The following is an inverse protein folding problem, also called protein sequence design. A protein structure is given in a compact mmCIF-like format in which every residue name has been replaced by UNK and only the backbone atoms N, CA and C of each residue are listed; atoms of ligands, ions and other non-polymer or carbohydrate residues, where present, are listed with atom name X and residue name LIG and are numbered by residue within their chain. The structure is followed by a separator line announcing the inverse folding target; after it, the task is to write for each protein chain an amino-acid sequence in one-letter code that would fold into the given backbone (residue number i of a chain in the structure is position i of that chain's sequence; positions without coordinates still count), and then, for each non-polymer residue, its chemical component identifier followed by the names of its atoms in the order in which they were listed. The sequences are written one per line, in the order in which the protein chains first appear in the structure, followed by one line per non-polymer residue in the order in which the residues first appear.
data_IF_867470934902
#
_entry.id   IF_867470934902
#
_cell.length_a   1.000
_cell.length_b   1.000
_cell.length_c   1.000
_cell.angle_alpha   90.00
_cell.angle_beta   90.00
_cell.angle_gamma   90.00
#
_symmetry.space_group_name_H-M   'P 1'
#
loop_
_entity.id
_entity.type
_entity.pdbx_description
1 polymer ?
#
# COMPACT_ATOMS: atom_id res chain seq x y z
N UNK A 1 -10.32 72.71 -0.13
CA UNK A 1 -11.30 71.78 0.27
C UNK A 1 -10.43 70.67 0.64
N UNK A 2 -10.46 69.91 2.25
CA UNK A 2 -10.25 68.49 2.41
C UNK A 2 -11.69 67.76 2.18
N UNK A 3 -11.17 66.86 1.49
CA UNK A 3 -12.56 65.64 1.68
C UNK A 3 -12.02 64.86 2.71
N UNK A 4 -12.58 64.70 3.75
CA UNK A 4 -12.86 63.96 4.42
C UNK A 4 -13.36 62.57 4.17
N UNK A 5 -12.60 61.71 4.36
CA UNK A 5 -12.87 60.39 3.99
C UNK A 5 -12.81 59.36 5.26
N UNK A 6 -14.31 58.93 4.70
CA UNK A 6 -15.04 58.23 6.38
C UNK A 6 -14.24 57.13 5.91
N UNK A 7 -13.46 56.87 7.10
CA UNK A 7 -13.00 55.17 7.39
C UNK A 7 -14.19 54.81 7.98
N UNK A 8 -15.20 53.56 6.97
CA UNK A 8 -15.78 52.55 7.58
C UNK A 8 -14.83 51.96 8.30
N UNK A 9 -15.39 51.34 9.82
CA UNK A 9 -15.16 50.67 10.53
C UNK A 9 -15.29 49.29 10.07
N UNK A 10 -14.73 47.85 9.77
CA UNK A 10 -15.16 46.58 9.97
C UNK A 10 -15.94 46.15 10.77
N UNK A 11 -17.52 45.93 11.02
CA UNK A 11 -18.45 45.93 11.49
C UNK A 11 -18.03 44.49 12.30
N UNK A 12 -18.65 44.20 13.59
CA UNK A 12 -18.61 43.18 14.33
C UNK A 12 -18.40 41.73 13.81
N UNK A 13 -20.07 41.98 13.49
CA UNK A 13 -20.68 40.88 12.63
C UNK A 13 -19.72 40.18 11.28
N UNK A 14 -18.64 41.26 10.23
CA UNK A 14 -18.16 41.31 9.59
C UNK A 14 -17.16 40.15 9.79
N UNK A 15 -16.19 40.69 10.92
CA UNK A 15 -15.18 39.70 11.37
C UNK A 15 -15.69 38.20 12.00
N UNK A 16 -16.64 38.48 12.76
CA UNK A 16 -17.37 36.97 12.84
C UNK A 16 -17.42 36.16 11.96
N UNK A 17 -18.36 36.80 10.48
CA UNK A 17 -18.33 35.92 9.67
C UNK A 17 -17.30 35.47 8.59
N UNK A 18 -16.11 36.46 8.43
CA UNK A 18 -15.11 36.05 8.05
C UNK A 18 -14.18 34.87 9.07
N UNK A 19 -14.02 34.98 9.91
CA UNK A 19 -13.27 33.87 11.13
C UNK A 19 -14.36 32.75 10.76
N UNK A 20 -15.65 32.48 10.99
CA UNK A 20 -16.45 31.59 10.48
C UNK A 20 -16.32 30.71 9.15
N UNK A 21 -15.90 31.55 8.04
CA UNK A 21 -15.43 31.02 6.87
C UNK A 21 -13.62 30.76 6.76
N UNK A 22 -13.46 31.41 6.86
CA UNK A 22 -11.32 31.02 7.34
C UNK A 22 -11.93 29.59 7.92
N UNK A 23 -12.37 29.35 8.99
CA UNK A 23 -12.04 28.12 9.81
C UNK A 23 -12.92 26.75 9.16
N UNK A 24 -13.95 27.32 8.67
CA UNK A 24 -14.67 25.94 7.97
C UNK A 24 -13.67 25.79 6.28
N UNK A 25 -12.75 26.53 5.69
CA UNK A 25 -12.45 26.10 4.84
C UNK A 25 -10.99 25.79 5.04
N UNK A 26 -10.70 26.17 6.06
CA UNK A 26 -9.57 25.41 6.84
C UNK A 26 -9.83 23.83 6.89
N UNK A 27 -10.49 23.60 8.06
CA UNK A 27 -11.08 22.68 8.48
C UNK A 27 -11.32 21.01 7.11
N UNK A 28 -11.88 22.10 5.83
CA UNK A 28 -11.79 21.19 4.45
C UNK A 28 -10.58 21.08 3.81
N UNK A 29 -9.52 21.89 3.89
CA UNK A 29 -8.42 21.70 3.53
C UNK A 29 -7.37 20.66 4.26
N UNK A 30 -7.94 20.60 5.59
CA UNK A 30 -7.11 19.73 6.41
C UNK A 30 -7.57 18.05 6.22
N UNK A 31 -8.81 18.08 5.78
CA UNK A 31 -9.38 16.80 5.48
C UNK A 31 -9.14 16.86 4.54
N UNK A 32 -8.87 17.09 3.54
CA UNK A 32 -8.08 16.88 1.86
C UNK A 32 -6.55 16.47 2.26
N UNK A 33 -5.66 16.76 3.27
CA UNK A 33 -4.56 16.68 2.91
C UNK A 33 -4.36 15.09 3.68
N UNK A 34 -5.15 15.19 4.79
CA UNK A 34 -5.32 13.35 5.75
C UNK A 34 -5.33 12.60 4.59
N UNK A 35 -6.61 12.76 3.46
CA UNK A 35 -6.99 12.14 2.48
C UNK A 35 -6.05 11.63 1.60
N UNK A 36 -5.21 12.71 1.22
CA UNK A 36 -4.09 12.21 -0.42
C UNK A 36 -3.31 11.65 0.74
N UNK A 37 -2.24 11.96 2.25
CA UNK A 37 -1.57 11.38 2.48
C UNK A 37 -2.10 9.77 2.93
N UNK A 38 -3.35 9.02 3.37
CA UNK A 38 -4.03 7.89 3.18
C UNK A 38 -3.95 6.96 1.47
N UNK A 39 -4.13 7.56 0.52
CA UNK A 39 -3.50 7.57 -0.51
C UNK A 39 -2.38 7.15 -1.09
N UNK A 40 -1.78 8.48 -1.01
CA UNK A 40 0.15 8.16 -0.98
C UNK A 40 0.21 6.96 0.00
N UNK A 41 -0.01 6.92 0.67
CA UNK A 41 0.53 5.49 1.88
C UNK A 41 0.15 3.93 1.51
N UNK A 42 -1.23 3.90 0.22
CA UNK A 42 -1.74 2.95 -0.01
C UNK A 42 -1.02 2.40 -1.24
N UNK A 43 -0.59 3.66 -2.50
CA UNK A 43 0.02 3.48 -3.64
C UNK A 43 1.37 3.38 -2.98
N UNK A 44 1.79 3.81 -2.37
CA UNK A 44 3.65 2.90 -1.39
C UNK A 44 3.03 1.56 -1.41
N UNK A 45 2.27 0.98 -0.52
CA UNK A 45 2.73 -0.27 0.04
C UNK A 45 2.41 -1.23 -1.20
N UNK A 46 1.10 -0.91 -2.02
CA UNK A 46 0.82 -1.46 -3.67
C UNK A 46 2.49 -1.56 -4.59
N UNK A 47 3.39 -0.46 -4.63
CA UNK A 47 4.51 -0.32 -5.10
C UNK A 47 5.27 -1.17 -4.52
N UNK A 48 5.99 -1.30 -2.99
CA UNK A 48 6.34 -2.58 -2.22
C UNK A 48 6.08 -3.68 -2.58
N UNK A 49 4.32 -4.09 -2.35
CA UNK A 49 4.19 -5.42 -2.88
C UNK A 49 4.43 -5.80 -4.58
N UNK A 50 4.77 -4.97 -5.60
CA UNK A 50 4.92 -4.86 -7.05
C UNK A 50 6.35 -5.40 -6.77
N UNK A 51 7.52 -4.57 -5.87
CA UNK A 51 9.05 -4.38 -6.18
C UNK A 51 9.13 -6.26 -5.75
N UNK A 52 8.38 -7.01 -4.34
CA UNK A 52 8.31 -8.05 -3.63
C UNK A 52 7.87 -8.85 -4.47
N UNK A 53 7.02 -8.87 -5.50
CA UNK A 53 6.55 -9.86 -6.20
C UNK A 53 7.78 -9.83 -7.33
N UNK A 54 8.24 -8.91 -8.01
CA UNK A 54 9.51 -9.13 -9.07
C UNK A 54 10.60 -9.63 -8.75
N UNK A 55 10.98 -9.35 -7.39
CA UNK A 55 12.29 -9.72 -6.37
C UNK A 55 11.69 -11.74 -6.61
N UNK A 56 11.14 -12.02 -6.03
CA UNK A 56 10.51 -13.62 -6.19
C UNK A 56 10.82 -14.31 -7.45
N UNK A 57 10.51 -13.92 -8.14
CA UNK A 57 10.08 -14.15 -9.63
C UNK A 57 11.19 -13.94 -10.41
N UNK A 58 11.97 -12.77 -10.09
CA UNK A 58 13.45 -13.24 -10.87
C UNK A 58 14.28 -14.25 -9.65
N UNK A 59 14.48 -14.42 -8.98
CA UNK A 59 14.78 -16.06 -7.96
C UNK A 59 14.63 -17.23 -8.52
N UNK A 60 13.02 -17.35 -8.91
CA UNK A 60 12.87 -18.46 -9.32
C UNK A 60 13.34 -18.42 -11.02
N UNK A 61 13.03 -17.19 -11.83
CA UNK A 61 13.74 -17.29 -13.19
C UNK A 61 15.26 -17.90 -12.95
N UNK A 62 16.28 -17.39 -12.39
CA UNK A 62 17.29 -18.27 -12.10
C UNK A 62 17.42 -19.06 -12.03
N UNK A 63 16.41 -20.20 -11.08
CA UNK A 63 16.71 -21.66 -10.80
C UNK A 63 14.89 -22.23 -11.35
N UNK A 64 15.59 -21.64 -12.90
CA UNK A 64 14.12 -22.64 -13.79
C UNK A 64 13.96 -23.64 -13.46
N UNK A 65 15.11 -24.53 -13.43
CA UNK A 65 15.55 -25.90 -13.53
C UNK A 65 14.66 -26.59 -12.32
N UNK A 66 14.33 -25.72 -11.29
CA UNK A 66 13.49 -25.95 -10.33
C UNK A 66 12.24 -25.55 -9.81
N UNK A 67 11.91 -25.23 -10.87
CA UNK A 67 10.49 -24.07 -10.67
C UNK A 67 9.33 -24.54 -9.46
N UNK A 68 9.44 -26.35 -10.01
CA UNK A 68 8.55 -26.70 -8.71
C UNK A 68 9.05 -26.51 -7.17
N UNK A 69 9.09 -26.26 -7.16
CA UNK A 69 10.39 -26.00 -5.42
C UNK A 69 9.91 -24.30 -5.21
N UNK A 70 9.22 -23.58 -6.21
CA UNK A 70 8.93 -22.41 -5.50
C UNK A 70 7.16 -22.13 -5.66
N UNK A 71 7.06 -23.55 -5.12
CA UNK A 71 5.28 -23.28 -5.08
C UNK A 71 5.07 -23.59 -3.22
N UNK A 72 4.37 -22.12 -2.72
CA UNK A 72 4.51 -21.71 -1.13
C UNK A 72 2.95 -21.33 -1.39
N UNK A 73 1.76 -21.70 -0.67
CA UNK A 73 0.57 -21.04 -0.42
C UNK A 73 0.44 -19.85 0.87
N UNK A 74 -0.07 -18.99 0.52
CA UNK A 74 0.24 -17.92 1.42
C UNK A 74 -0.03 -18.02 2.49
N UNK A 75 -1.22 -19.58 2.99
CA UNK A 75 -1.25 -19.42 4.35
C UNK A 75 -0.62 -20.53 5.20
N UNK A 76 0.57 -21.28 4.40
CA UNK A 76 1.64 -21.94 4.96
C UNK A 76 2.70 -21.19 5.28
N UNK A 77 3.84 -22.07 6.09
CA UNK A 77 5.04 -21.47 6.89
C UNK A 77 5.66 -20.94 5.71
N UNK A 78 6.47 -20.59 6.34
CA UNK A 78 7.97 -20.38 5.39
C UNK A 78 9.13 -21.82 5.71
N UNK A 79 9.21 -22.56 4.54
CA UNK A 79 9.90 -23.80 4.54
C UNK A 79 11.25 -23.52 5.13
N UNK A 80 11.45 -24.81 5.72
CA UNK A 80 12.17 -25.00 7.09
C UNK A 80 13.53 -26.07 5.90
N UNK A 81 13.11 -26.50 4.89
CA UNK A 81 13.88 -27.44 4.08
C UNK A 81 15.13 -26.53 3.64
N UNK A 82 16.46 -27.15 2.87
CA UNK A 82 17.51 -26.87 2.64
C UNK A 82 17.58 -26.94 1.71
N UNK A 83 17.95 -25.83 0.77
CA UNK A 83 18.27 -25.52 -0.68
C UNK A 83 17.84 -24.17 -0.97
N UNK A 84 18.15 -24.06 -2.40
CA UNK A 84 18.11 -22.23 -3.05
C UNK A 84 16.68 -22.17 -2.69
N UNK A 85 15.82 -22.84 -3.71
CA UNK A 85 14.47 -22.04 -3.63
C UNK A 85 13.74 -22.31 -2.01
N UNK A 86 13.97 -23.46 -1.03
CA UNK A 86 13.64 -22.76 0.69
C UNK A 86 13.97 -21.66 1.05
N UNK A 87 15.46 -21.57 0.65
CA UNK A 87 15.60 -19.84 1.17
C UNK A 87 15.39 -18.89 0.80
N UNK A 88 15.43 -18.77 -0.81
CA UNK A 88 14.79 -17.71 -1.21
C UNK A 88 13.30 -17.60 -0.82
N UNK A 89 12.29 -18.55 -0.70
CA UNK A 89 11.25 -18.00 -0.35
C UNK A 89 10.47 -17.88 1.29
N UNK A 90 12.02 -18.36 1.88
CA UNK A 90 12.06 -17.85 3.60
C UNK A 90 12.29 -16.48 3.91
N UNK A 91 13.46 -16.02 2.89
CA UNK A 91 14.23 -14.53 2.87
C UNK A 91 12.91 -13.73 2.56
N UNK A 92 12.24 -14.07 1.30
CA UNK A 92 10.94 -13.28 0.87
C UNK A 92 9.91 -13.07 1.89
N UNK A 93 9.24 -14.30 2.31
CA UNK A 93 8.61 -14.11 3.43
C UNK A 93 8.94 -13.11 4.68
N UNK A 94 10.41 -13.28 4.78
CA UNK A 94 10.91 -12.00 5.67
C UNK A 94 11.07 -10.95 5.39
N UNK A 95 11.16 -10.49 3.79
CA UNK A 95 10.56 -9.32 3.23
C UNK A 95 9.67 -9.14 3.15
N UNK A 96 8.71 -9.32 3.24
CA UNK A 96 6.80 -9.25 3.01
C UNK A 96 6.77 -8.89 4.15
N UNK A 97 7.51 -9.46 5.67
CA UNK A 97 6.60 -8.79 6.43
C UNK A 97 7.36 -7.72 7.61
N UNK A 98 8.64 -7.64 6.99
CA UNK A 98 9.05 -6.70 7.20
C UNK A 98 8.64 -5.10 6.52
N UNK A 99 8.36 -5.42 5.28
CA UNK A 99 7.73 -4.34 4.17
C UNK A 99 6.64 -3.90 3.82
N UNK A 100 5.40 -4.87 4.93
CA UNK A 100 4.49 -4.61 4.50
C UNK A 100 3.46 -4.94 5.54
N UNK A 101 2.68 -4.29 6.31
CA UNK A 101 1.69 -4.41 7.59
C UNK A 101 0.98 -6.00 7.32
N UNK A 102 1.38 -6.97 8.21
CA UNK A 102 0.88 -8.19 8.44
C UNK A 102 1.23 -9.29 6.97
N UNK A 103 2.06 -8.51 6.32
CA UNK A 103 2.29 -9.06 4.83
C UNK A 103 2.67 -10.50 4.76
N UNK A 104 1.66 -11.39 3.56
CA UNK A 104 2.15 -12.75 3.53
C UNK A 104 1.80 -12.45 2.13
N UNK A 105 2.33 -13.74 1.23
CA UNK A 105 2.90 -14.29 0.31
C UNK A 105 2.96 -15.53 -0.22
N UNK A 106 2.32 -15.74 -1.18
CA UNK A 106 2.44 -17.10 -1.65
C UNK A 106 2.75 -17.19 -3.37
N UNK A 107 3.32 -18.13 -4.04
CA UNK A 107 3.95 -18.22 -5.14
C UNK A 107 3.52 -19.84 -5.37
N UNK A 108 2.87 -20.03 -6.72
CA UNK A 108 2.44 -20.96 -7.39
C UNK A 108 3.28 -20.97 -9.16
N UNK A 109 4.13 -22.36 -8.78
CA UNK A 109 4.71 -21.82 -10.42
C UNK A 109 4.47 -24.18 -11.34
N UNK A 110 3.79 -23.75 -12.35
CA UNK A 110 3.50 -24.33 -13.43
C UNK A 110 4.92 -24.88 -14.21
N UNK A 111 5.76 -26.09 -13.67
CA UNK A 111 6.80 -26.78 -14.91
C UNK A 111 6.33 -26.86 -16.52
N UNK A 112 5.04 -27.29 -16.52
CA UNK A 112 4.49 -27.61 -17.91
C UNK A 112 4.09 -26.56 -18.85
N UNK A 113 3.80 -25.01 -17.66
CA UNK A 113 3.36 -23.97 -18.74
C UNK A 113 4.32 -23.23 -18.48
N UNK A 114 5.10 -23.19 -17.67
CA UNK A 114 6.43 -22.03 -17.35
C UNK A 114 5.51 -20.54 -16.15
N UNK A 115 4.35 -20.89 -16.45
CA UNK A 115 3.46 -19.30 -15.61
C UNK A 115 4.36 -20.10 -14.40
N UNK A 116 4.55 -18.69 -13.51
CA UNK A 116 4.46 -18.34 -12.56
C UNK A 116 3.64 -17.70 -11.69
N UNK A 117 2.48 -17.22 -10.85
CA UNK A 117 1.68 -16.80 -10.13
C UNK A 117 2.27 -16.05 -8.63
N UNK A 118 2.50 -15.16 -8.61
CA UNK A 118 2.46 -14.51 -7.34
C UNK A 118 1.45 -13.63 -6.32
N UNK A 119 1.40 -14.09 -5.35
CA UNK A 119 0.00 -13.66 -4.59
C UNK A 119 0.19 -12.79 -3.49
N UNK A 120 0.23 -11.88 -2.91
CA UNK A 120 0.42 -11.18 -1.93
C UNK A 120 -0.32 -10.23 -1.77
N UNK A 121 -0.36 -10.31 0.09
CA UNK A 121 -1.54 -10.29 0.94
C UNK A 121 -0.80 -9.18 2.13
N UNK A 122 -1.81 -7.66 2.43
CA UNK A 122 -1.32 -6.78 3.49
C UNK A 122 -2.38 -6.57 4.25
N UNK A 123 -2.60 -5.98 5.32
CA UNK A 123 -3.36 -5.21 5.91
C UNK A 123 -3.43 -3.94 5.62
N UNK A 124 -4.62 -3.50 5.46
CA UNK A 124 -4.70 -2.03 4.40
C UNK A 124 -5.90 -1.21 5.31
N UNK A 125 -5.67 0.27 6.32
CA UNK A 125 -6.47 0.63 7.08
C UNK A 125 -7.42 2.04 5.55
N UNK A 126 -8.64 1.14 5.19
CA UNK A 126 -9.11 1.98 4.20
C UNK A 126 -9.70 2.88 4.69
N UNK A 127 -9.25 4.06 4.77
CA UNK A 127 -9.95 5.35 5.19
C UNK A 127 -11.25 6.12 4.80
N UNK A 128 -12.42 5.28 4.59
CA UNK A 128 -13.52 5.08 4.34
C UNK A 128 -14.56 4.50 5.24
N UNK A 129 -13.72 3.48 5.81
CA UNK A 129 -14.58 2.70 6.98
C UNK A 129 -15.14 3.39 8.15
N UNK A 130 -16.28 3.76 7.86
CA UNK A 130 -17.25 3.93 9.39
C UNK A 130 -16.59 3.04 10.39
N UNK A 131 -16.49 1.37 10.41
CA UNK A 131 -16.26 0.61 11.38
C UNK A 131 -14.82 0.43 11.48
N UNK A 132 -13.66 0.51 11.27
CA UNK A 132 -12.35 0.51 11.49
C UNK A 132 -12.08 -0.95 11.18
N UNK A 133 -12.82 -1.72 10.14
CA UNK A 133 -12.47 -2.83 9.46
C UNK A 133 -10.98 -2.77 9.19
N UNK A 134 -9.94 -3.37 9.28
CA UNK A 134 -8.79 -3.79 8.25
C UNK A 134 -8.90 -4.70 7.24
N UNK A 135 -9.43 -4.30 5.59
CA UNK A 135 -9.75 -4.96 4.83
C UNK A 135 -8.40 -5.45 4.26
N UNK A 136 -7.95 -6.70 4.06
CA UNK A 136 -6.64 -7.32 3.18
C UNK A 136 -6.66 -6.81 2.28
N UNK A 137 -5.73 -6.00 1.62
CA UNK A 137 -5.88 -5.54 -0.11
C UNK A 137 -4.98 -7.05 -0.49
N UNK A 138 -5.04 -7.20 -1.67
CA UNK A 138 -4.57 -8.15 -2.87
C UNK A 138 -4.13 -7.90 -3.99
N UNK A 139 -2.54 -8.19 -3.70
CA UNK A 139 -1.80 -8.08 -5.16
C UNK A 139 -1.62 -9.36 -6.26
N UNK A 140 -1.65 -9.42 -7.04
CA UNK A 140 -1.46 -11.06 -7.88
C UNK A 140 -1.10 -10.28 -9.16
N UNK A 141 0.41 -11.15 -9.35
CA UNK A 141 1.05 -10.86 -10.81
C UNK A 141 1.32 -12.54 -11.16
N UNK A 142 0.88 -12.35 -12.55
CA UNK A 142 1.29 -14.19 -13.54
C UNK A 142 2.64 -13.78 -14.32
N UNK A 143 3.42 -14.44 -14.56
CA UNK A 143 4.28 -13.87 -15.51
C UNK A 143 4.91 -15.59 -16.20
N UNK A 144 5.38 -15.68 -17.46
CA UNK A 144 6.14 -16.67 -17.90
C UNK A 144 7.64 -16.55 -17.69
N UNK A 145 8.35 -17.78 -17.34
CA UNK A 145 9.69 -17.68 -17.08
C UNK A 145 10.25 -18.42 -18.09
#
# INVERSE_FOLDING_TARGET
MNAISFQRGAGLIEVMVTVLILSTSLLGLAALQNRSLQYNHSAYLRSQANILAYDILDRARINRANLTSYSLAATDDAPTATGLAPTDLREWRESLAAALPEGSGGIECSAVTRICTVTIQWAERDGVGVDGDTEASRFQYSTRI
#
